data_IF_991554594315
#
_entry.id   IF_991554594315
#
_cell.length_a   1.000
_cell.length_b   1.000
_cell.length_c   1.000
_cell.angle_alpha   90.00
_cell.angle_beta   90.00
_cell.angle_gamma   90.00
#
_symmetry.space_group_name_H-M   'P 1'
#
loop_
_entity.id
_entity.type
_entity.pdbx_description
1 polymer ?
#
# COMPACT_ATOMS: atom_id res chain seq x y z
N UNK A 1 7.36 -19.03 -5.64
CA UNK A 1 7.90 -18.51 -6.42
C UNK A 1 8.37 -17.21 -6.34
N UNK A 2 9.77 -16.41 -6.72
CA UNK A 2 9.86 -15.05 -6.29
C UNK A 2 9.64 -14.12 -7.79
N UNK A 3 8.64 -13.49 -7.76
CA UNK A 3 8.59 -12.53 -8.98
C UNK A 3 9.38 -11.03 -8.93
N UNK A 4 10.00 -10.59 -9.62
CA UNK A 4 11.47 -9.68 -9.17
C UNK A 4 11.22 -8.83 -10.15
N UNK A 5 10.41 -7.41 -9.77
CA UNK A 5 10.05 -6.44 -10.97
C UNK A 5 11.46 -5.04 -10.54
N UNK A 6 11.71 -4.51 -12.29
CA UNK A 6 12.67 -3.45 -11.79
C UNK A 6 11.52 -1.67 -11.72
N UNK A 7 11.62 -0.86 -11.38
CA UNK A 7 11.17 0.29 -11.31
C UNK A 7 11.17 0.96 -13.18
N UNK A 8 10.32 1.81 -13.56
CA UNK A 8 10.67 2.46 -14.89
C UNK A 8 11.49 3.17 -14.53
N UNK A 9 12.37 3.63 -15.23
CA UNK A 9 13.25 5.32 -14.79
C UNK A 9 11.85 6.36 -15.00
N UNK A 10 11.44 6.70 -14.08
CA UNK A 10 10.80 8.37 -14.16
C UNK A 10 12.18 8.70 -14.21
N UNK A 11 12.26 9.96 -15.26
CA UNK A 11 13.60 11.01 -15.00
C UNK A 11 12.95 11.94 -13.52
N UNK A 12 13.68 11.96 -12.57
CA UNK A 12 13.76 12.56 -11.61
C UNK A 12 15.05 14.12 -11.82
N UNK A 13 14.14 14.79 -12.85
CA UNK A 13 14.65 16.20 -12.63
C UNK A 13 14.78 16.59 -11.51
N UNK A 14 16.08 17.00 -11.19
CA UNK A 14 16.56 17.50 -10.18
C UNK A 14 16.17 19.20 -10.13
N UNK A 15 14.92 19.53 -9.78
CA UNK A 15 14.72 21.23 -9.48
C UNK A 15 15.02 21.26 -8.09
N UNK A 16 15.18 22.22 -7.19
CA UNK A 16 15.53 22.89 -5.95
C UNK A 16 14.92 23.74 -6.33
N UNK A 17 13.73 24.28 -5.77
CA UNK A 17 13.06 25.99 -5.66
C UNK A 17 12.40 25.73 -4.73
N UNK A 18 13.29 26.78 -3.73
CA UNK A 18 12.61 27.46 -2.58
C UNK A 18 11.67 28.35 -2.88
N UNK A 19 10.27 27.82 -2.06
CA UNK A 19 9.45 28.82 -2.38
C UNK A 19 9.91 29.73 -1.04
N UNK A 20 9.76 31.12 -1.51
CA UNK A 20 9.92 32.32 -0.89
C UNK A 20 8.51 32.77 -0.27
N UNK A 21 8.07 32.84 0.89
CA UNK A 21 6.70 33.85 1.32
C UNK A 21 6.76 35.19 0.78
N UNK A 22 5.89 35.59 0.40
CA UNK A 22 5.71 37.13 0.30
C UNK A 22 3.81 37.17 0.55
N UNK A 23 4.01 38.15 1.86
CA UNK A 23 2.99 39.01 2.39
C UNK A 23 2.38 40.36 0.96
N UNK A 24 1.22 40.69 1.76
CA UNK A 24 0.80 41.58 0.90
C UNK A 24 -0.22 41.68 0.02
N UNK A 25 -1.61 41.72 -0.12
CA UNK A 25 -2.07 43.42 0.11
C UNK A 25 -3.56 42.62 0.35
N UNK A 26 -3.99 43.40 1.50
CA UNK A 26 -5.99 43.27 1.63
C UNK A 26 -7.00 44.27 1.17
N UNK A 27 -7.64 43.86 0.63
CA UNK A 27 -8.98 45.09 0.60
C UNK A 27 -10.01 44.53 1.14
N UNK A 28 -10.31 45.18 2.31
CA UNK A 28 -11.68 45.47 2.80
C UNK A 28 -12.67 45.48 2.53
N UNK A 29 -13.82 44.35 2.12
CA UNK A 29 -14.96 44.29 2.10
C UNK A 29 -15.92 44.55 2.73
N UNK A 30 -16.64 44.98 3.27
CA UNK A 30 -17.65 45.49 4.46
C UNK A 30 -18.57 44.72 3.91
N UNK A 31 -19.10 43.31 4.48
CA UNK A 31 -20.34 42.23 4.51
C UNK A 31 -21.34 43.42 5.20
N UNK A 32 -22.52 43.67 4.40
CA UNK A 32 -23.76 43.73 5.09
C UNK A 32 -24.67 42.60 5.67
N UNK A 33 -24.77 42.33 6.57
CA UNK A 33 -25.43 41.02 7.01
C UNK A 33 -26.87 41.19 6.98
N UNK A 34 -27.89 40.71 6.51
CA UNK A 34 -29.49 41.06 7.00
C UNK A 34 -29.83 39.49 7.43
N UNK A 35 -30.48 39.83 8.89
CA UNK A 35 -30.81 38.79 9.35
C UNK A 35 -32.31 38.82 8.93
N UNK A 36 -33.14 37.86 8.63
CA UNK A 36 -34.65 37.39 8.87
C UNK A 36 -34.90 37.11 10.06
N UNK A 37 -35.82 37.99 10.75
CA UNK A 37 -36.77 36.96 11.63
C UNK A 37 -37.88 36.56 11.05
N UNK A 38 -38.98 35.81 11.31
CA UNK A 38 -40.00 35.66 10.44
C UNK A 38 -41.08 36.53 10.38
N UNK A 39 -41.07 37.68 11.08
CA UNK A 39 -42.38 38.53 10.95
C UNK A 39 -41.58 40.15 11.10
N UNK A 40 -42.31 40.79 9.28
CA UNK A 40 -42.07 41.72 9.13
C UNK A 40 -40.88 43.09 9.44
N UNK A 41 -40.60 43.37 8.10
CA UNK A 41 -39.27 44.52 8.05
C UNK A 41 -39.91 45.87 9.06
N UNK A 42 -38.72 46.05 9.45
CA UNK A 42 -38.37 47.94 9.57
C UNK A 42 -36.93 47.91 9.33
N UNK A 43 -36.88 48.77 8.76
CA UNK A 43 -35.57 49.05 8.86
C UNK A 43 -35.36 50.77 8.90
N UNK A 44 -34.08 50.36 10.00
CA UNK A 44 -34.00 51.52 10.85
C UNK A 44 -32.29 51.50 9.86
N UNK A 45 -32.36 52.21 9.10
CA UNK A 45 -30.63 52.48 9.01
C UNK A 45 -30.19 53.62 9.83
N UNK A 46 -28.70 53.30 9.93
CA UNK A 46 -28.01 53.96 11.01
C UNK A 46 -27.31 55.21 10.37
N UNK A 47 -27.54 56.49 10.51
CA UNK A 47 -26.93 57.73 10.21
C UNK A 47 -25.74 57.70 10.29
N UNK A 48 -24.79 57.88 9.72
CA UNK A 48 -23.23 57.78 9.55
C UNK A 48 -23.53 59.17 8.76
N UNK A 49 -23.01 59.90 9.74
CA UNK A 49 -22.66 61.66 9.05
C UNK A 49 -21.28 61.26 8.52
N UNK A 50 -20.74 61.84 7.60
CA UNK A 50 -19.35 61.82 6.75
C UNK A 50 -19.57 63.77 6.79
N UNK A 51 -18.25 64.29 7.18
CA UNK A 51 -18.34 65.72 7.47
C UNK A 51 -17.45 66.25 5.99
N UNK A 52 -18.25 65.71 5.28
CA UNK A 52 -18.07 66.92 4.01
C UNK A 52 -19.03 66.54 2.80
N UNK A 53 -20.36 67.40 2.83
CA UNK A 53 -21.53 67.28 1.77
C UNK A 53 -21.52 66.85 0.69
N UNK A 54 -21.31 65.81 0.29
CA UNK A 54 -21.16 65.25 -1.01
C UNK A 54 -22.86 63.31 -1.04
N UNK A 55 -23.79 63.85 -1.08
CA UNK A 55 -24.89 63.17 -1.55
C UNK A 55 -24.63 62.06 -2.55
N UNK A 56 -23.92 60.66 -2.67
CA UNK A 56 -23.73 59.86 -3.66
C UNK A 56 -24.87 58.64 -3.40
N UNK A 57 -25.89 59.50 -4.71
CA UNK A 57 -26.89 57.93 -4.69
C UNK A 57 -26.26 56.87 -5.25
N UNK A 58 -25.97 55.43 -4.11
CA UNK A 58 -25.64 54.33 -4.88
C UNK A 58 -27.06 53.12 -5.44
N UNK A 59 -26.78 52.99 -6.32
CA UNK A 59 -27.82 52.31 -7.19
C UNK A 59 -27.79 50.43 -6.71
N UNK A 60 -28.48 50.01 -5.60
CA UNK A 60 -28.26 48.79 -5.48
C UNK A 60 -29.04 48.27 -6.63
N UNK A 61 -27.66 47.48 -7.09
CA UNK A 61 -28.42 46.40 -8.33
C UNK A 61 -28.85 44.73 -7.57
N UNK A 62 -29.70 44.49 -8.37
CA UNK A 62 -30.48 42.83 -7.40
C UNK A 62 -29.43 42.07 -8.07
N UNK A 63 -28.82 41.53 -7.42
CA UNK A 63 -28.19 40.30 -7.75
C UNK A 63 -29.47 39.20 -7.62
N UNK A 64 -29.31 38.70 -8.71
CA UNK A 64 -29.94 37.17 -8.82
C UNK A 64 -29.18 36.49 -8.01
N UNK A 65 -30.43 35.84 -7.02
CA UNK A 65 -29.97 34.77 -6.05
C UNK A 65 -29.18 33.41 -6.94
N UNK A 66 -28.26 32.96 -7.27
CA UNK A 66 -27.95 32.18 -8.00
C UNK A 66 -27.80 31.04 -6.99
N UNK A 67 -29.12 30.10 -6.27
CA UNK A 67 -29.56 29.45 -5.35
C UNK A 67 -28.46 27.97 -5.57
N UNK A 68 -27.10 27.68 -5.30
CA UNK A 68 -26.18 26.42 -5.61
C UNK A 68 -27.60 25.43 -5.58
N UNK A 69 -28.31 24.96 -6.28
CA UNK A 69 -29.16 24.23 -6.80
C UNK A 69 -28.63 22.36 -6.43
N UNK A 70 -27.62 22.35 -6.25
CA UNK A 70 -27.09 21.33 -5.86
C UNK A 70 -26.59 21.15 -4.90
N UNK A 71 -26.25 20.50 -3.82
CA UNK A 71 -25.27 20.19 -3.10
C UNK A 71 -24.03 19.31 -3.46
N UNK A 72 -23.06 20.08 -3.45
CA UNK A 72 -21.61 19.52 -3.51
C UNK A 72 -21.55 17.98 -3.57
N UNK A 73 -21.51 17.28 -4.32
CA UNK A 73 -21.00 16.07 -4.30
C UNK A 73 -19.50 15.43 -3.38
N UNK A 74 -19.97 15.07 -1.88
CA UNK A 74 -18.51 14.87 -1.03
C UNK A 74 -17.43 14.45 -2.33
N UNK A 75 -16.93 14.49 -2.99
CA UNK A 75 -16.15 13.69 -4.11
C UNK A 75 -14.93 12.50 -2.59
N UNK A 76 -15.68 11.66 -2.96
CA UNK A 76 -14.68 10.54 -2.19
C UNK A 76 -13.05 10.70 -2.40
N UNK A 77 -12.82 11.55 -1.55
CA UNK A 77 -10.99 11.53 -1.20
C UNK A 77 -10.53 9.56 -1.59
N UNK A 78 -10.22 9.82 -2.77
CA UNK A 78 -9.41 8.38 -2.77
C UNK A 78 -8.12 8.59 -2.25
N UNK A 79 -7.53 7.56 -0.92
CA UNK A 79 -6.91 7.74 -0.05
C UNK A 79 -5.33 7.33 -0.56
N UNK A 80 -5.55 5.98 -1.58
CA UNK A 80 -4.57 5.42 -2.25
C UNK A 80 -4.19 5.40 -3.63
N UNK A 81 -3.70 5.81 -4.69
CA UNK A 81 -3.73 5.65 -5.67
C UNK A 81 -1.90 4.89 -5.87
N UNK A 82 -2.12 4.33 -7.30
CA UNK A 82 -0.50 4.10 -7.99
C UNK A 82 0.40 4.83 -8.73
N UNK A 83 0.43 6.64 -8.63
CA UNK A 83 0.74 7.51 -8.54
C UNK A 83 2.53 7.95 -7.68
N UNK A 84 1.96 7.47 -6.61
CA UNK A 84 3.33 7.35 -5.69
C UNK A 84 3.25 6.09 -4.78
N UNK A 85 4.49 5.93 -3.90
CA UNK A 85 4.58 5.15 -2.98
C UNK A 85 3.64 5.54 -1.25
N UNK A 86 2.90 4.86 -1.06
CA UNK A 86 2.46 5.25 0.18
C UNK A 86 2.89 4.64 1.27
N UNK A 87 2.85 5.33 2.91
CA UNK A 87 2.77 4.79 3.84
C UNK A 87 1.76 3.98 4.23
N UNK A 88 2.13 3.17 5.32
CA UNK A 88 2.31 1.63 5.75
C UNK A 88 -0.04 1.91 5.92
N UNK A 89 -0.21 3.32 6.85
CA UNK A 89 -1.41 3.66 7.58
C UNK A 89 -2.52 3.86 6.46
N UNK A 90 -1.79 4.41 5.20
CA UNK A 90 -2.57 4.28 3.81
C UNK A 90 -3.02 3.31 3.21
N UNK A 91 -1.61 2.01 3.29
CA UNK A 91 -1.79 0.82 2.71
C UNK A 91 -2.92 -0.03 3.31
N UNK A 92 -2.62 0.13 4.91
CA UNK A 92 -4.08 -0.39 5.73
C UNK A 92 -5.64 0.11 5.29
N UNK A 93 -5.23 1.40 5.22
CA UNK A 93 -6.73 1.92 5.29
C UNK A 93 -6.97 1.40 3.76
N UNK A 94 -6.56 1.31 2.69
CA UNK A 94 -6.90 0.55 1.40
C UNK A 94 -7.67 -0.36 1.49
N UNK A 95 -6.52 -1.42 2.02
CA UNK A 95 -7.80 -2.89 2.40
C UNK A 95 -8.96 -2.27 3.08
N UNK A 96 -8.53 -2.04 3.73
CA UNK A 96 -10.07 -2.07 4.80
C UNK A 96 -11.05 -1.29 4.20
N UNK A 97 -10.42 -0.10 3.10
CA UNK A 97 -11.65 0.31 1.93
C UNK A 97 -12.16 -1.25 0.95
N UNK A 98 -11.33 -2.09 0.46
CA UNK A 98 -11.82 -2.77 -0.23
C UNK A 98 -12.60 -3.90 0.27
N UNK A 99 -12.82 -4.10 2.00
CA UNK A 99 -13.20 -5.05 2.54
C UNK A 99 -14.68 -4.11 2.70
N UNK A 100 -14.98 -3.06 3.34
CA UNK A 100 -15.97 -1.97 3.37
C UNK A 100 -16.66 -2.20 1.77
N UNK A 101 -15.77 -1.59 0.76
CA UNK A 101 -16.62 -1.28 -0.01
C UNK A 101 -17.11 -2.71 -0.62
N UNK A 102 -16.38 -3.95 -0.84
CA UNK A 102 -16.78 -5.41 -1.56
C UNK A 102 -17.02 -6.01 -0.48
N UNK A 103 -17.61 -6.60 0.78
CA UNK A 103 -17.53 -7.56 1.87
C UNK A 103 -17.92 -8.39 1.40
N UNK A 104 -19.06 -8.99 0.19
CA UNK A 104 -19.29 -10.08 -0.35
C UNK A 104 -18.26 -10.95 -1.22
N UNK A 105 -17.42 -10.29 -1.22
CA UNK A 105 -15.87 -11.03 -1.72
C UNK A 105 -14.62 -10.90 -1.00
N UNK A 106 -14.85 -9.33 -0.29
CA UNK A 106 -13.25 -9.30 0.65
C UNK A 106 -13.49 -9.37 2.01
N UNK A 107 -12.30 -9.68 2.77
CA UNK A 107 -12.16 -10.17 4.05
C UNK A 107 -10.62 -9.62 4.92
N UNK A 108 -10.52 -8.77 5.73
CA UNK A 108 -9.09 -8.15 5.96
C UNK A 108 -9.46 -9.26 7.76
N UNK A 109 -7.97 -9.62 7.80
CA UNK A 109 -7.48 -10.50 8.71
C UNK A 109 -6.43 -10.04 9.01
N UNK A 110 -6.04 -10.27 10.77
CA UNK A 110 -4.23 -9.55 10.97
C UNK A 110 -3.93 -11.39 10.93
N UNK A 111 -3.09 -12.02 10.34
CA UNK A 111 -2.13 -13.11 10.71
C UNK A 111 -1.09 -12.92 11.83
N UNK A 112 -1.04 -11.78 12.55
CA UNK A 112 0.21 -11.97 13.54
C UNK A 112 0.60 -10.54 13.78
N UNK A 113 1.71 -9.74 14.32
CA UNK A 113 2.46 -9.04 14.73
C UNK A 113 3.89 -8.63 14.25
N UNK A 114 4.38 -7.50 14.08
CA UNK A 114 5.54 -7.78 14.00
C UNK A 114 6.46 -7.29 15.24
N UNK A 115 7.84 -7.51 14.57
CA UNK A 115 8.44 -6.92 15.96
C UNK A 115 8.42 -5.66 16.86
N UNK A 116 7.92 -4.72 16.36
CA UNK A 116 7.71 -3.65 17.01
C UNK A 116 5.99 -3.96 17.08
N UNK A 117 5.20 -4.28 16.86
CA UNK A 117 4.03 -4.99 17.41
C UNK A 117 3.09 -4.07 16.34
N UNK A 118 3.30 -4.07 15.12
CA UNK A 118 2.16 -3.16 14.11
C UNK A 118 1.58 -4.88 13.56
N UNK A 119 0.17 -4.81 13.63
CA UNK A 119 -0.24 -5.69 12.34
C UNK A 119 0.16 -6.03 10.99
N UNK A 120 0.36 -7.31 10.84
CA UNK A 120 0.76 -7.88 9.68
C UNK A 120 -1.00 -8.00 9.13
N UNK A 121 -1.44 -7.33 8.20
CA UNK A 121 -2.76 -7.31 7.84
C UNK A 121 -2.51 -8.23 6.26
N UNK A 122 -3.83 -9.03 6.33
CA UNK A 122 -3.84 -10.07 5.26
C UNK A 122 -5.67 -9.48 4.42
N UNK A 123 -5.36 -9.53 3.35
CA UNK A 123 -6.99 -9.50 2.23
C UNK A 123 -6.90 -10.56 1.72
N UNK A 124 -8.20 -11.29 2.38
CA UNK A 124 -8.63 -12.57 1.23
C UNK A 124 -9.81 -12.22 0.31
N UNK A 125 -9.27 -12.67 -0.57
CA UNK A 125 -10.25 -12.47 -1.74
C UNK A 125 -10.90 -13.29 -2.34
N UNK A 126 -12.52 -13.74 -2.18
CA UNK A 126 -12.86 -14.92 -2.31
C UNK A 126 -14.41 -15.17 -3.04
N UNK A 127 -14.72 -15.88 -3.43
CA UNK A 127 -16.72 -16.22 -3.62
C UNK A 127 -16.78 -17.19 -2.62
N UNK A 128 -16.49 -17.57 -2.14
CA UNK A 128 -16.35 -18.12 -0.23
C UNK A 128 -16.95 -19.98 -1.33
N UNK A 129 -16.35 -20.04 -2.42
CA UNK A 129 -16.59 -21.66 -2.55
C UNK A 129 -15.43 -22.96 -2.09
N UNK A 130 -16.39 -23.55 -1.14
CA UNK A 130 -15.20 -24.03 -0.37
C UNK A 130 -14.10 -25.14 -1.19
N UNK A 131 -14.81 -25.12 -2.44
CA UNK A 131 -13.45 -26.31 -3.79
C UNK A 131 -12.37 -25.44 -4.35
N UNK A 132 -12.52 -24.06 -3.75
CA UNK A 132 -11.30 -23.18 -4.07
C UNK A 132 -10.07 -23.62 -3.70
N UNK A 133 -9.19 -23.29 -4.23
CA UNK A 133 -7.70 -23.68 -4.00
C UNK A 133 -7.11 -22.36 -3.67
N UNK A 134 -5.71 -22.22 -2.31
CA UNK A 134 -5.71 -21.32 -2.43
C UNK A 134 -4.70 -20.39 -2.83
N UNK A 135 -3.95 -19.04 -3.45
CA UNK A 135 -3.01 -18.76 -3.84
C UNK A 135 -2.75 -17.66 -2.98
N UNK A 136 -1.51 -17.92 -2.36
CA UNK A 136 -0.68 -16.75 -1.68
C UNK A 136 -0.24 -15.94 -1.89
N UNK A 137 0.13 -14.70 -2.50
CA UNK A 137 0.64 -13.28 -2.66
C UNK A 137 1.22 -12.63 -1.77
N UNK A 138 2.35 -12.51 -1.82
CA UNK A 138 2.89 -11.14 -0.38
C UNK A 138 3.97 -10.43 -1.13
N UNK A 139 4.28 -9.45 -0.65
CA UNK A 139 5.61 -8.44 -0.88
C UNK A 139 6.06 -7.55 0.22
N UNK A 140 7.09 -7.00 -0.01
CA UNK A 140 7.75 -6.10 0.95
C UNK A 140 8.17 -6.85 2.15
N UNK A 141 8.59 -8.43 2.04
CA UNK A 141 9.42 -8.93 2.77
C UNK A 141 10.82 -8.39 2.79
N UNK A 142 11.46 -7.82 1.93
CA UNK A 142 12.34 -6.27 1.88
C UNK A 142 11.65 -4.73 1.87
N UNK A 143 11.95 -4.16 3.25
CA UNK A 143 10.84 -3.13 2.95
C UNK A 143 11.55 -1.88 2.21
N UNK A 144 12.58 -2.13 1.36
CA UNK A 144 13.66 -1.14 0.75
C UNK A 144 12.67 -1.10 -0.89
N UNK A 145 11.43 -2.27 -1.12
CA UNK A 145 11.20 -2.72 -2.07
C UNK A 145 10.27 -2.41 -2.87
N UNK A 146 9.93 -0.83 -2.48
CA UNK A 146 8.50 -0.26 -2.23
C UNK A 146 7.85 -0.63 -3.78
N UNK A 147 7.98 -0.90 -4.91
CA UNK A 147 7.57 -1.46 -6.33
C UNK A 147 6.64 -2.89 -5.92
N UNK A 148 7.19 -3.89 -5.31
CA UNK A 148 6.24 -4.76 -4.62
C UNK A 148 4.81 -4.65 -4.49
N UNK A 149 5.27 -3.43 -3.32
CA UNK A 149 4.06 -3.06 -2.10
C UNK A 149 2.64 -2.55 -3.37
N UNK A 150 3.14 -2.04 -4.19
CA UNK A 150 2.53 -1.02 -5.31
C UNK A 150 2.20 -1.81 -5.90
N UNK A 151 2.73 -3.36 -6.45
CA UNK A 151 2.39 -4.08 -7.71
C UNK A 151 1.25 -5.08 -6.81
N UNK A 152 1.48 -5.51 -5.86
CA UNK A 152 0.74 -6.36 -5.19
C UNK A 152 -0.79 -5.33 -4.72
N UNK A 153 -0.59 -4.42 -3.83
CA UNK A 153 -1.86 -3.55 -3.83
C UNK A 153 -3.09 -3.18 -5.44
N UNK A 154 -2.37 -3.36 -6.25
CA UNK A 154 -2.65 -2.94 -7.57
C UNK A 154 -3.25 -4.31 -7.99
N UNK A 155 -3.03 -5.26 -8.02
CA UNK A 155 -3.38 -6.83 -8.40
C UNK A 155 -4.40 -7.18 -7.39
N UNK A 156 -4.61 -6.36 -6.23
CA UNK A 156 -5.76 -6.65 -5.32
C UNK A 156 -6.92 -5.89 -5.52
N UNK A 157 -6.55 -4.57 -6.18
CA UNK A 157 -7.40 -3.73 -6.46
C UNK A 157 -8.14 -4.26 -8.01
N UNK A 158 -7.13 -4.42 -8.63
CA UNK A 158 -7.66 -4.78 -10.11
C UNK A 158 -8.26 -6.45 -10.06
N UNK A 159 -8.20 -7.34 -9.17
CA UNK A 159 -9.24 -8.41 -9.00
C UNK A 159 -10.23 -8.27 -8.30
N UNK A 160 -10.61 -7.09 -7.12
CA UNK A 160 -11.37 -6.97 -6.18
C UNK A 160 -12.97 -6.36 -7.28
N UNK A 161 -12.23 -5.18 -8.33
CA UNK A 161 -12.79 -3.99 -8.85
C UNK A 161 -14.09 -4.83 -10.26
N UNK A 162 -13.07 -5.35 -10.58
CA UNK A 162 -13.41 -6.37 -11.77
C UNK A 162 -14.10 -7.79 -11.63
N UNK A 163 -14.10 -7.90 -10.27
CA UNK A 163 -14.37 -9.93 -9.75
C UNK A 163 -15.56 -10.21 -11.02
N UNK A 164 -16.67 -9.57 -11.10
CA UNK A 164 -17.85 -10.18 -11.73
C UNK A 164 -17.39 -10.44 -13.16
N UNK A 165 -16.64 -9.82 -13.85
CA UNK A 165 -16.07 -9.89 -15.06
C UNK A 165 -14.75 -10.77 -15.72
N UNK A 166 -14.19 -10.92 -14.53
CA UNK A 166 -12.46 -11.83 -13.97
C UNK A 166 -13.25 -13.41 -14.50
N UNK A 167 -12.57 -14.10 -15.18
CA UNK A 167 -12.50 -15.44 -15.80
C UNK A 167 -12.85 -16.41 -14.24
N UNK A 168 -13.13 -18.12 -14.76
CA UNK A 168 -13.63 -18.17 -13.79
C UNK A 168 -12.09 -19.00 -13.15
N UNK A 169 -10.78 -18.96 -13.88
CA UNK A 169 -9.44 -19.43 -13.65
C UNK A 169 -9.08 -18.25 -12.73
N UNK A 170 -9.83 -16.96 -12.43
CA UNK A 170 -9.21 -16.28 -11.34
C UNK A 170 -10.38 -16.15 -10.07
N UNK A 171 -11.62 -16.23 -10.76
CA UNK A 171 -12.79 -16.31 -9.47
C UNK A 171 -13.00 -17.82 -8.32
N UNK A 172 -12.63 -18.61 -9.05
CA UNK A 172 -12.63 -19.48 -8.00
C UNK A 172 -11.17 -19.99 -7.66
N UNK A 173 -10.49 -19.20 -6.64
CA UNK A 173 -9.41 -19.20 -6.13
C UNK A 173 -9.81 -18.48 -4.78
N UNK A 174 -8.87 -18.67 -3.71
CA UNK A 174 -9.07 -17.70 -2.50
C UNK A 174 -7.88 -16.78 -2.30
N UNK A 175 -7.67 -16.18 -2.65
CA UNK A 175 -6.44 -15.07 -3.14
C UNK A 175 -6.17 -15.07 -1.22
N UNK A 176 -5.25 -15.01 -0.95
CA UNK A 176 -4.84 -14.54 0.13
C UNK A 176 -3.20 -13.61 -0.10
N UNK A 177 -3.33 -12.23 -0.21
CA UNK A 177 -2.96 -11.03 -0.14
C UNK A 177 -2.41 -10.19 0.65
N UNK A 178 -1.04 -10.27 1.19
CA UNK A 178 0.05 -9.41 2.58
C UNK A 178 0.51 -8.53 1.27
N UNK A 179 0.40 -7.23 1.58
CA UNK A 179 1.32 -6.24 0.28
C UNK A 179 2.42 -5.72 1.65
N UNK A 180 2.31 -5.97 2.72
CA UNK A 180 3.95 -5.35 3.57
C UNK A 180 3.48 -6.51 4.86
N UNK A 181 4.67 -7.58 4.28
CA UNK A 181 5.35 -7.73 5.33
C UNK A 181 5.75 -8.18 6.54
N UNK A 182 6.49 -7.09 5.97
CA UNK A 182 7.50 -6.45 6.91
C UNK A 182 7.02 -4.80 7.04
N UNK A 183 5.94 -4.77 8.40
CA UNK A 183 5.55 -3.82 8.28
C UNK A 183 6.62 -2.63 9.20
N UNK A 184 7.34 -3.09 9.56
CA UNK A 184 8.41 -2.44 11.27
C UNK A 184 9.54 -1.66 9.90
N UNK A 185 10.31 -2.71 9.26
CA UNK A 185 11.12 -2.21 8.13
C UNK A 185 10.50 -1.35 7.05
N UNK A 186 9.41 -1.35 6.65
CA UNK A 186 8.55 -0.86 5.79
C UNK A 186 8.81 0.95 6.44
N UNK A 187 8.16 1.02 7.45
CA UNK A 187 7.95 2.05 8.10
C UNK A 187 9.12 2.78 8.25
N UNK A 188 10.28 1.95 8.85
CA UNK A 188 11.86 2.39 8.61
C UNK A 188 12.67 3.16 7.74
N UNK A 189 11.81 2.69 6.56
CA UNK A 189 12.73 2.79 4.91
C UNK A 189 11.79 4.38 4.55
N UNK A 190 10.75 4.85 5.17
CA UNK A 190 10.23 6.35 4.94
C UNK A 190 10.53 6.87 6.18
N UNK A 191 10.74 6.54 6.93
CA UNK A 191 11.35 7.49 8.30
C UNK A 191 13.08 7.67 8.44
N UNK A 192 13.58 6.46 8.25
CA UNK A 192 14.86 6.65 9.05
C UNK A 192 16.04 6.35 7.85
N UNK A 193 16.19 4.90 7.47
CA UNK A 193 16.92 4.67 6.18
C UNK A 193 16.03 3.86 5.13
N UNK A 194 16.02 4.56 4.09
CA UNK A 194 15.27 4.74 2.95
C UNK A 194 15.86 2.78 1.93
N UNK A 195 17.47 2.85 2.46
CA UNK A 195 17.49 1.37 1.91
C UNK A 195 18.05 -0.01 3.12
N UNK A 196 17.17 0.14 3.76
CA UNK A 196 17.09 -0.84 4.60
C UNK A 196 15.99 -2.25 4.11
N UNK A 197 17.02 -3.28 4.70
CA UNK A 197 16.34 -4.69 3.93
C UNK A 197 15.67 -5.43 5.03
N UNK A 198 16.09 -5.04 6.35
CA UNK A 198 15.58 -6.68 7.26
C UNK A 198 14.57 -6.42 7.80
N UNK A 199 14.18 -7.20 8.64
CA UNK A 199 13.04 -6.50 9.80
C UNK A 199 13.80 -5.41 10.83
N UNK A 200 13.01 -4.97 11.99
CA UNK A 200 13.66 -4.00 12.90
C UNK A 200 13.94 -5.22 14.42
N UNK A 201 14.20 -6.43 14.32
CA UNK A 201 14.39 -7.25 15.19
C UNK A 201 15.37 -6.92 16.18
N UNK A 202 15.93 -6.76 17.50
CA UNK A 202 16.87 -6.36 18.32
C UNK A 202 17.46 -7.19 19.23
N UNK A 203 18.88 -7.13 18.82
CA UNK A 203 19.86 -8.54 19.62
C UNK A 203 20.64 -7.56 20.66
N UNK A 204 20.96 -7.60 21.67
CA UNK A 204 21.60 -7.16 22.62
C UNK A 204 22.18 -6.03 22.49
N UNK A 205 20.71 -4.90 22.66
CA UNK A 205 20.35 -3.33 22.95
C UNK A 205 20.40 -2.93 21.16
N UNK A 206 20.58 -3.60 20.59
CA UNK A 206 20.64 -3.06 18.94
C UNK A 206 19.83 -3.65 18.01
N UNK A 207 18.79 -2.77 17.22
CA UNK A 207 18.43 -3.22 16.29
C UNK A 207 18.72 -3.29 14.72
N UNK A 208 19.46 -4.57 14.73
CA UNK A 208 19.91 -4.86 13.71
C UNK A 208 19.19 -5.55 12.58
N UNK A 209 18.06 -6.07 13.24
CA UNK A 209 17.02 -7.07 12.08
C UNK A 209 17.41 -7.98 11.58
N UNK A 210 16.70 -9.32 11.11
CA UNK A 210 17.05 -10.34 10.59
C UNK A 210 16.21 -10.37 8.76
N UNK A 211 17.11 -11.08 8.16
CA UNK A 211 16.56 -10.85 6.42
C UNK A 211 15.52 -12.17 6.50
N UNK A 212 13.92 -11.47 7.00
CA UNK A 212 13.40 -12.49 6.89
C UNK A 212 12.91 -13.69 5.24
N UNK A 213 13.98 -13.68 4.35
CA UNK A 213 13.60 -14.18 3.11
C UNK A 213 14.80 -15.27 3.47
N UNK A 214 15.78 -15.46 4.74
CA UNK A 214 16.81 -15.77 5.08
C UNK A 214 16.28 -17.13 6.40
N UNK A 215 14.92 -16.66 6.90
CA UNK A 215 14.67 -16.85 8.19
C UNK A 215 13.31 -18.11 7.92
N UNK A 216 13.06 -18.52 6.53
CA UNK A 216 12.25 -20.22 6.43
C UNK A 216 13.35 -21.12 6.92
N UNK A 217 12.50 -22.24 7.00
CA UNK A 217 12.83 -23.42 7.59
C UNK A 217 13.50 -24.31 6.10
N UNK A 218 13.13 -24.23 5.15
CA UNK A 218 13.63 -24.90 4.04
C UNK A 218 15.35 -24.39 3.59
N UNK A 219 16.41 -25.45 3.84
CA UNK A 219 17.28 -25.50 3.85
C UNK A 219 18.14 -24.07 4.61
N UNK A 220 17.87 -24.40 5.44
CA UNK A 220 18.13 -22.55 6.54
C UNK A 220 19.54 -23.38 6.89
N UNK A 221 20.56 -22.32 6.39
CA UNK A 221 22.00 -22.65 6.75
C UNK A 221 22.62 -23.39 6.03
N UNK A 222 21.87 -24.06 5.57
CA UNK A 222 22.67 -25.47 4.98
C UNK A 222 24.32 -25.33 3.81
N UNK A 223 24.05 -24.08 3.40
CA UNK A 223 25.73 -23.59 2.53
C UNK A 223 26.13 -22.78 3.46
N UNK A 224 26.01 -22.70 4.92
CA UNK A 224 26.91 -21.81 5.69
C UNK A 224 26.95 -20.23 5.37
N UNK A 225 27.63 -19.39 5.28
CA UNK A 225 27.62 -18.78 4.72
C UNK A 225 27.59 -17.85 3.18
N UNK A 226 27.15 -19.10 2.43
CA UNK A 226 27.05 -18.96 0.59
C UNK A 226 25.46 -18.90 1.38
N UNK A 227 25.42 -17.11 1.11
CA UNK A 227 23.66 -16.66 0.57
C UNK A 227 22.86 -16.45 1.54
N UNK A 228 23.40 -17.07 2.85
CA UNK A 228 23.14 -16.38 4.40
C UNK A 228 24.39 -15.92 5.11
N UNK A 229 23.66 -15.32 6.22
CA UNK A 229 24.71 -15.19 7.34
C UNK A 229 24.14 -15.33 8.71
N UNK A 230 24.77 -16.11 9.67
CA UNK A 230 25.07 -16.07 11.04
C UNK A 230 24.80 -15.17 11.95
N UNK A 231 26.03 -14.04 11.35
CA UNK A 231 26.34 -13.00 11.98
C UNK A 231 25.15 -11.39 12.29
N UNK A 232 25.28 -11.41 13.11
CA UNK A 232 23.61 -10.25 12.82
C UNK A 232 23.89 -8.88 12.47
N UNK A 233 24.75 -8.34 12.18
CA UNK A 233 25.46 -7.03 11.35
C UNK A 233 25.56 -7.56 9.99
N UNK A 234 25.27 -8.53 9.39
CA UNK A 234 25.08 -9.06 8.03
C UNK A 234 23.51 -8.78 7.50
N UNK A 235 23.65 -8.06 6.01
CA UNK A 235 22.41 -7.67 5.41
C UNK A 235 21.50 -9.10 5.05
N UNK A 236 22.19 -10.15 5.16
CA UNK A 236 21.69 -11.97 5.24
C UNK A 236 21.64 -12.53 6.27
N UNK A 237 21.79 -11.71 7.30
CA UNK A 237 21.49 -12.65 8.91
C UNK A 237 20.17 -13.37 8.59
N UNK A 238 20.22 -14.78 8.91
CA UNK A 238 19.56 -15.67 8.84
C UNK A 238 17.87 -15.74 9.71
N UNK A 239 18.94 -15.09 11.21
CA UNK A 239 18.07 -14.73 12.44
C UNK A 239 18.17 -16.31 13.36
N UNK A 240 18.60 -16.16 14.52
CA UNK A 240 19.08 -17.30 15.71
C UNK A 240 18.54 -18.60 14.88
N UNK A 241 17.26 -19.18 14.58
CA UNK A 241 16.43 -20.12 13.89
C UNK A 241 15.62 -19.97 13.06
N UNK A 242 15.32 -21.13 12.13
CA UNK A 242 13.76 -20.70 11.26
C UNK A 242 13.08 -20.75 12.01
N UNK A 243 12.40 -19.44 11.71
CA UNK A 243 11.18 -19.10 11.91
C UNK A 243 11.21 -18.27 13.30
N UNK A 244 12.41 -17.91 13.54
CA UNK A 244 12.44 -16.96 14.87
C UNK A 244 11.88 -15.85 14.64
N UNK A 245 11.43 -15.04 13.49
CA UNK A 245 11.17 -13.77 13.55
C UNK A 245 9.47 -13.88 13.21
N UNK A 246 8.47 -13.24 13.99
CA UNK A 246 7.08 -13.19 14.14
C UNK A 246 6.81 -12.91 13.02
N UNK A 247 6.89 -12.54 12.13
CA UNK A 247 6.63 -12.06 10.56
C UNK A 247 6.89 -13.44 9.64
N UNK A 248 7.69 -14.31 9.81
CA UNK A 248 7.84 -15.20 9.00
C UNK A 248 7.04 -16.42 9.83
N UNK A 249 7.07 -16.40 10.85
CA UNK A 249 6.27 -17.36 11.91
C UNK A 249 4.77 -16.77 11.33
N UNK A 250 4.14 -15.62 11.66
CA UNK A 250 2.72 -15.50 11.04
C UNK A 250 2.42 -15.99 9.39
N UNK A 251 3.29 -16.01 8.27
CA UNK A 251 3.13 -16.72 7.15
C UNK A 251 3.06 -18.23 7.62
N UNK A 252 3.89 -18.96 7.89
CA UNK A 252 3.52 -20.53 8.43
C UNK A 252 2.37 -20.40 8.83
N UNK A 253 2.03 -19.75 9.87
CA UNK A 253 0.91 -20.39 11.22
C UNK A 253 -0.61 -19.75 9.47
N UNK A 254 0.01 -18.79 9.21
CA UNK A 254 -1.44 -18.75 8.28
C UNK A 254 -1.79 -19.82 7.43
N UNK A 255 -0.70 -20.15 6.67
CA UNK A 255 -0.68 -21.27 5.65
C UNK A 255 -1.14 -22.60 6.32
N UNK A 256 -0.47 -22.82 7.01
CA UNK A 256 -0.43 -24.13 7.55
C UNK A 256 -1.70 -24.37 8.56
N UNK A 257 -2.15 -23.57 9.18
CA UNK A 257 -3.71 -23.45 9.97
C UNK A 257 -4.66 -23.01 8.77
N UNK A 258 -4.68 -23.03 7.82
CA UNK A 258 -5.43 -22.60 6.98
C UNK A 258 -6.04 -24.14 6.79
N UNK A 259 -7.64 -24.12 6.27
CA UNK A 259 -8.56 -25.49 5.32
C UNK A 259 -8.14 -25.03 3.97
N UNK A 260 -8.08 -23.96 3.96
CA UNK A 260 -7.92 -24.07 2.24
C UNK A 260 -6.65 -24.29 2.07
N UNK A 261 -6.68 -25.28 0.45
CA UNK A 261 -5.47 -25.99 0.00
C UNK A 261 -4.67 -24.98 -0.93
N UNK A 262 -3.66 -24.26 -0.32
CA UNK A 262 -2.25 -23.96 -1.09
C UNK A 262 -2.18 -24.77 -2.16
N UNK A 263 -2.09 -23.99 -3.57
CA UNK A 263 -1.52 -24.33 -4.94
C UNK A 263 -0.60 -23.30 -5.37
N UNK A 264 -0.44 -22.32 -5.09
CA UNK A 264 0.85 -21.53 -5.63
C UNK A 264 0.79 -20.41 -4.55
N UNK A 265 2.07 -19.96 -4.56
CA UNK A 265 3.18 -19.09 -3.45
C UNK A 265 3.89 -18.40 -4.58
N UNK A 266 3.52 -17.26 -4.52
CA UNK A 266 3.99 -15.70 -5.11
C UNK A 266 4.79 -14.66 -4.09
N UNK A 267 5.94 -14.39 -4.01
CA UNK A 267 6.61 -13.19 -3.37
C UNK A 267 6.95 -12.56 -4.00
N UNK A 268 6.51 -10.84 -3.92
CA UNK A 268 6.98 -10.13 -4.78
C UNK A 268 8.26 -9.61 -4.34
N UNK A 269 9.70 -9.32 -5.16
CA UNK A 269 10.53 -8.33 -4.87
C UNK A 269 10.83 -7.38 -5.91
N UNK A 270 11.89 -6.49 -5.72
CA UNK A 270 13.13 -5.97 -6.22
C UNK A 270 14.51 -5.70 -6.34
N UNK A 271 14.87 -5.36 -6.93
CA UNK A 271 14.78 -5.08 -8.41
C UNK A 271 15.44 -6.38 -9.12
N UNK A 272 15.63 -6.91 -10.44
CA UNK A 272 16.41 -7.51 -11.52
C UNK A 272 15.08 -7.99 -12.95
N UNK A 273 14.26 -8.01 -12.93
CA UNK A 273 13.17 -8.48 -13.76
C UNK A 273 13.40 -10.11 -13.93
N UNK A 274 13.04 -10.27 -12.82
CA UNK A 274 13.27 -11.97 -13.18
C UNK A 274 12.56 -12.67 -12.28
N UNK A 275 11.85 -13.88 -12.82
CA UNK A 275 10.67 -14.56 -12.16
C UNK A 275 11.85 -16.33 -12.14
N UNK A 276 11.62 -15.88 -10.46
CA UNK A 276 12.95 -17.29 -9.34
C UNK A 276 12.20 -18.41 -9.16
N UNK A 277 12.63 -19.60 -9.34
CA UNK A 277 11.41 -20.87 -8.90
C UNK A 277 12.46 -21.38 -8.15
N UNK A 278 12.21 -22.28 -7.00
CA UNK A 278 13.40 -23.20 -6.46
C UNK A 278 13.69 -24.14 -7.04
N UNK A 279 14.83 -24.44 -6.53
CA UNK A 279 15.81 -24.39 -5.15
C UNK A 279 15.93 -23.25 -5.46
N UNK A 280 15.99 -22.19 -4.25
CA UNK A 280 17.44 -20.55 -3.72
C UNK A 280 18.65 -21.21 -3.42
N UNK A 281 18.49 -22.50 -2.33
CA UNK A 281 19.93 -23.08 -1.76
C UNK A 281 20.88 -24.01 -2.06
N UNK A 282 19.80 -24.69 -3.18
CA UNK A 282 21.00 -25.62 -3.90
C UNK A 282 20.89 -25.59 -5.03
N UNK A 283 21.77 -26.42 -5.65
CA UNK A 283 22.02 -26.08 -7.71
C UNK A 283 21.39 -27.36 -8.41
N UNK A 284 20.83 -28.35 -7.71
CA UNK A 284 19.65 -29.22 -8.38
C UNK A 284 19.29 -28.69 -8.19
N UNK A 285 17.94 -29.46 -9.98
CA UNK A 285 16.45 -28.77 -10.00
C UNK A 285 15.55 -29.10 -8.75
N UNK A 286 14.79 -28.34 -9.02
CA UNK A 286 13.52 -29.07 -7.86
C UNK A 286 12.90 -30.08 -8.91
N UNK A 287 12.14 -31.11 -8.31
CA UNK A 287 11.03 -32.23 -8.69
C UNK A 287 10.26 -31.85 -10.04
N UNK A 288 9.08 -30.77 -9.88
CA UNK A 288 8.94 -29.67 -10.61
C UNK A 288 9.24 -28.50 -11.63
N UNK A 289 10.86 -28.91 -11.72
CA UNK A 289 11.73 -27.51 -12.51
C UNK A 289 10.75 -27.52 -14.04
N UNK A 290 10.54 -28.33 -14.36
CA UNK A 290 10.33 -28.15 -15.54
C UNK A 290 8.97 -27.62 -15.88
N UNK A 291 7.59 -27.98 -15.03
CA UNK A 291 6.46 -27.11 -15.41
C UNK A 291 7.24 -26.27 -14.55
N UNK A 292 7.81 -25.76 -13.18
CA UNK A 292 7.90 -24.06 -13.12
C UNK A 292 8.73 -23.23 -14.27
N UNK A 293 9.36 -23.83 -15.06
CA UNK A 293 9.97 -23.19 -15.72
C UNK A 293 8.81 -22.93 -17.48
N UNK A 294 8.30 -23.63 -17.77
CA UNK A 294 7.37 -23.12 -18.70
C UNK A 294 5.96 -22.42 -18.11
N UNK A 295 5.58 -22.30 -16.96
CA UNK A 295 4.65 -21.12 -16.23
C UNK A 295 5.65 -19.86 -16.38
N UNK A 296 7.17 -19.64 -15.57
CA UNK A 296 8.00 -19.17 -16.10
C UNK A 296 7.51 -18.19 -16.98
N UNK A 297 8.15 -18.94 -18.21
CA UNK A 297 8.25 -18.32 -19.55
C UNK A 297 6.92 -17.82 -20.07
N UNK A 298 5.63 -18.31 -19.51
CA UNK A 298 4.47 -17.55 -20.46
C UNK A 298 4.16 -16.40 -19.33
N UNK A 299 4.35 -16.49 -17.82
CA UNK A 299 4.65 -15.32 -17.14
C UNK A 299 5.83 -14.24 -17.90
N UNK A 300 6.38 -14.32 -18.27
CA UNK A 300 7.62 -13.73 -18.73
C UNK A 300 7.24 -12.53 -20.24
N UNK A 301 6.83 -13.86 -21.15
CA UNK A 301 6.08 -13.52 -22.70
C UNK A 301 5.07 -12.66 -22.37
N UNK A 302 3.89 -12.42 -21.43
CA UNK A 302 2.75 -11.63 -21.13
C UNK A 302 3.07 -10.49 -20.44
N UNK A 303 4.39 -10.45 -20.01
CA UNK A 303 4.86 -9.15 -19.20
C UNK A 303 5.53 -8.09 -20.24
N UNK A 304 5.18 -7.45 -20.22
CA UNK A 304 5.46 -6.39 -21.58
C UNK A 304 6.74 -5.96 -21.55
N UNK A 305 7.56 -6.33 -22.47
CA UNK A 305 8.88 -5.72 -22.69
C UNK A 305 8.70 -4.08 -23.16
N UNK A 306 9.08 -3.25 -21.88
CA UNK A 306 9.22 -2.04 -22.41
C UNK A 306 10.33 -2.15 -23.17
N UNK A 307 10.64 -2.04 -24.56
CA UNK A 307 12.02 -1.79 -25.24
C UNK A 307 12.00 -0.22 -25.55
#
# INVERSE_FOLDING_TARGET
MNVVYKPSSANYGSQHRMIRFLSSDEEDEISCATVKTENGTQTKLPKIENPMGTTQKYRCKTIKHITPNRKPKKRKIKLMDWKKYHRLNVIYSFLDELERDYPAICTVSIIGKSVEGRDIKMLKISNSDARNTGVWLDASIHPREWISTAVVTYIADRIVKNFQNLSISITNKDWHIVPVLNPDGYEYTHTHDRMWRKNRACYGGKCVGVDLNRNFSYGWGNNGEEGSSEEPSNVFYRGPAPFSEPETAAVRDAILGSTTPFKAFLSFHSYFETIIFPWGYKKDPCPDYIRLLEGGTIMARVTPRNI
#
